data_IF_333906592910
#
_entry.id   IF_333906592910
#
_cell.length_a   1.000
_cell.length_b   1.000
_cell.length_c   1.000
_cell.angle_alpha   90.00
_cell.angle_beta   90.00
_cell.angle_gamma   90.00
#
_symmetry.space_group_name_H-M   'P 1'
#
loop_
_entity.id
_entity.type
_entity.pdbx_description
1 polymer ?
#
# COMPACT_ATOMS: atom_id res chain seq x y z
N UNK A 1 -20.93 -32.39 -20.11
CA UNK A 1 -21.20 -31.68 -21.47
C UNK A 1 -23.06 -30.30 -21.54
N UNK A 2 -22.31 -29.36 -21.97
CA UNK A 2 -22.95 -29.03 -21.80
C UNK A 2 -24.01 -28.34 -23.05
N UNK A 3 -25.01 -28.65 -23.45
CA UNK A 3 -25.45 -28.61 -25.23
C UNK A 3 -25.38 -26.51 -25.29
N UNK A 4 -25.51 -26.61 -26.89
CA UNK A 4 -25.58 -25.38 -27.76
C UNK A 4 -27.06 -24.59 -26.91
N UNK A 5 -26.94 -23.59 -26.46
CA UNK A 5 -27.80 -22.95 -25.90
C UNK A 5 -28.10 -22.88 -24.49
N UNK A 6 -27.29 -23.92 -23.72
CA UNK A 6 -27.82 -24.08 -22.44
C UNK A 6 -27.38 -22.96 -21.69
N UNK A 7 -28.48 -22.51 -20.37
CA UNK A 7 -28.28 -21.76 -19.78
C UNK A 7 -27.96 -22.17 -18.10
N UNK A 8 -26.87 -21.74 -17.72
CA UNK A 8 -26.22 -22.58 -15.87
C UNK A 8 -26.47 -20.99 -15.26
N UNK A 9 -27.26 -20.99 -14.23
CA UNK A 9 -27.90 -19.76 -13.23
C UNK A 9 -27.12 -20.11 -11.83
N UNK A 10 -26.43 -19.63 -11.97
CA UNK A 10 -25.47 -19.49 -10.32
C UNK A 10 -25.57 -18.61 -9.86
N UNK A 11 -25.74 -18.76 -8.17
CA UNK A 11 -26.09 -17.52 -7.43
C UNK A 11 -24.46 -17.68 -5.94
N UNK A 12 -23.89 -16.39 -6.29
CA UNK A 12 -22.73 -16.45 -4.66
C UNK A 12 -23.64 -16.70 -3.37
N UNK A 13 -23.33 -17.30 -2.86
CA UNK A 13 -23.98 -16.88 -0.97
C UNK A 13 -23.14 -15.88 -0.67
N UNK A 14 -21.49 -16.32 -1.07
CA UNK A 14 -20.41 -15.04 -0.43
C UNK A 14 -19.76 -14.49 -1.24
N UNK A 15 -18.39 -14.10 -0.89
CA UNK A 15 -17.67 -13.33 -2.11
C UNK A 15 -16.78 -14.63 -2.42
N UNK A 16 -16.96 -14.89 -3.84
CA UNK A 16 -15.63 -16.08 -4.23
C UNK A 16 -15.40 -15.26 -5.68
N UNK A 17 -14.07 -16.48 -6.06
CA UNK A 17 -13.98 -16.20 -7.13
C UNK A 17 -13.90 -17.07 -8.02
N UNK A 18 -14.77 -16.94 -9.17
CA UNK A 18 -15.51 -17.94 -10.04
C UNK A 18 -14.32 -18.32 -11.26
N UNK A 19 -13.67 -19.28 -11.68
CA UNK A 19 -13.03 -19.90 -12.51
C UNK A 19 -14.35 -20.87 -13.48
N UNK A 20 -14.36 -19.72 -14.78
CA UNK A 20 -15.00 -20.38 -16.11
C UNK A 20 -14.09 -20.92 -17.46
N UNK A 21 -14.22 -22.31 -17.64
CA UNK A 21 -13.33 -22.63 -18.67
C UNK A 21 -14.52 -23.15 -20.04
N UNK A 22 -13.63 -22.43 -21.11
CA UNK A 22 -14.63 -23.53 -22.02
C UNK A 22 -13.56 -24.16 -22.81
N UNK A 23 -13.19 -25.04 -22.47
CA UNK A 23 -12.07 -26.04 -23.34
C UNK A 23 -12.83 -26.79 -24.49
N UNK A 24 -12.26 -27.15 -25.45
CA UNK A 24 -12.54 -28.14 -26.70
C UNK A 24 -12.85 -29.27 -25.96
N UNK A 25 -13.51 -29.95 -26.85
CA UNK A 25 -13.38 -31.88 -26.55
C UNK A 25 -12.32 -32.52 -26.85
N UNK A 26 -12.28 -33.50 -26.79
CA UNK A 26 -10.82 -33.98 -26.76
C UNK A 26 -10.52 -34.25 -28.04
N UNK A 27 -9.33 -33.67 -28.62
CA UNK A 27 -9.26 -33.93 -30.15
C UNK A 27 -8.32 -35.38 -30.42
N UNK A 28 -8.71 -35.75 -31.26
CA UNK A 28 -8.07 -37.23 -31.75
C UNK A 28 -7.15 -36.58 -32.92
N UNK A 29 -5.98 -37.38 -33.26
CA UNK A 29 -5.16 -36.69 -34.56
C UNK A 29 -5.14 -36.45 -35.90
N UNK A 30 -6.91 -36.79 -35.79
CA UNK A 30 -7.80 -36.49 -37.21
C UNK A 30 -8.72 -35.35 -36.88
N UNK A 31 -8.83 -35.17 -35.75
CA UNK A 31 -10.38 -34.21 -35.92
C UNK A 31 -9.97 -33.05 -35.30
N UNK A 32 -10.68 -31.86 -35.02
CA UNK A 32 -10.54 -30.58 -34.11
C UNK A 32 -11.96 -30.37 -33.89
N UNK A 33 -11.77 -30.46 -32.85
CA UNK A 33 -12.61 -29.61 -31.81
C UNK A 33 -12.43 -28.44 -30.61
N UNK A 34 -12.68 -27.30 -31.29
CA UNK A 34 -12.22 -26.33 -31.30
C UNK A 34 -13.03 -25.70 -29.62
N UNK A 35 -12.30 -25.46 -28.89
CA UNK A 35 -13.46 -24.47 -27.51
C UNK A 35 -14.22 -23.48 -28.64
N UNK A 36 -15.37 -23.83 -27.91
CA UNK A 36 -16.41 -22.57 -28.29
C UNK A 36 -16.78 -21.43 -27.57
N UNK A 37 -17.07 -20.45 -28.31
CA UNK A 37 -17.39 -18.83 -27.16
C UNK A 37 -18.80 -19.35 -26.25
N UNK A 38 -17.85 -18.31 -25.19
CA UNK A 38 -18.89 -18.59 -23.71
C UNK A 38 -19.39 -17.32 -23.26
N UNK A 39 -20.35 -17.05 -23.61
CA UNK A 39 -20.76 -16.17 -22.62
C UNK A 39 -21.36 -15.81 -21.32
N UNK A 40 -20.86 -15.12 -20.60
CA UNK A 40 -20.72 -14.86 -19.16
C UNK A 40 -21.47 -13.61 -19.01
N UNK A 41 -23.42 -13.76 -18.27
CA UNK A 41 -23.63 -12.52 -17.51
C UNK A 41 -23.85 -12.24 -16.06
N UNK A 42 -23.15 -11.21 -15.43
CA UNK A 42 -23.14 -10.99 -14.59
C UNK A 42 -24.16 -10.25 -13.92
N UNK A 43 -25.05 -10.63 -13.13
CA UNK A 43 -25.89 -9.60 -12.55
C UNK A 43 -25.52 -9.56 -11.30
N UNK A 44 -25.03 -8.10 -10.67
CA UNK A 44 -24.08 -7.37 -9.67
C UNK A 44 -25.93 -7.75 -8.31
N UNK A 45 -26.08 -8.11 -7.20
CA UNK A 45 -27.21 -7.88 -6.69
C UNK A 45 -26.95 -6.06 -6.50
N UNK A 46 -27.71 -5.38 -6.68
CA UNK A 46 -28.25 -3.80 -6.23
C UNK A 46 -27.35 -3.22 -4.65
N UNK A 47 -26.17 -2.54 -4.96
CA UNK A 47 -25.78 -2.59 -4.47
C UNK A 47 -26.61 -1.07 -3.45
N UNK A 48 -26.59 -1.96 -2.26
CA UNK A 48 -26.92 -1.24 -0.63
C UNK A 48 -25.65 0.03 -0.75
N UNK A 49 -26.18 0.97 -1.19
CA UNK A 49 -25.18 1.86 -0.48
C UNK A 49 -24.26 1.66 0.67
N UNK A 50 -23.23 0.80 0.25
CA UNK A 50 -22.38 0.03 1.63
C UNK A 50 -22.17 1.48 2.41
N UNK A 51 -22.93 1.29 3.55
CA UNK A 51 -21.58 1.96 4.45
C UNK A 51 -20.34 1.58 4.39
N UNK A 52 -19.55 2.51 4.09
CA UNK A 52 -18.19 2.03 4.26
C UNK A 52 -17.67 1.33 5.05
N UNK A 53 -17.76 -0.05 4.76
CA UNK A 53 -17.74 -0.99 6.18
C UNK A 53 -16.05 -0.54 6.86
N UNK A 54 -15.67 -0.17 7.68
CA UNK A 54 -14.66 -0.29 8.31
C UNK A 54 -14.27 -0.87 9.58
N UNK A 55 -12.60 -1.15 9.55
CA UNK A 55 -12.62 -2.01 10.88
C UNK A 55 -11.45 -1.54 11.51
N UNK A 56 -11.26 -1.32 12.83
CA UNK A 56 -10.58 -0.88 13.51
C UNK A 56 -10.20 -2.17 14.43
N UNK A 57 -9.12 -2.65 14.16
CA UNK A 57 -8.88 -4.09 14.82
C UNK A 57 -8.40 -3.24 16.79
N UNK A 58 -8.47 -4.17 17.36
CA UNK A 58 -8.12 -3.59 18.67
C UNK A 58 -6.56 -3.71 18.53
N UNK A 59 -6.11 -2.51 19.53
CA UNK A 59 -4.44 -2.38 19.50
C UNK A 59 -3.68 -3.32 19.58
N UNK A 60 -2.48 -3.33 19.45
CA UNK A 60 -1.69 -4.45 19.71
C UNK A 60 -1.12 -4.49 21.04
N UNK A 61 -0.96 -3.34 21.39
CA UNK A 61 -0.29 -2.75 22.84
C UNK A 61 -0.91 -1.52 23.37
N UNK A 62 -1.02 -1.23 24.31
CA UNK A 62 -1.41 0.03 25.19
C UNK A 62 -1.28 1.13 24.46
N UNK A 63 -2.41 1.57 24.00
CA UNK A 63 -2.00 3.35 22.91
C UNK A 63 -1.86 3.81 24.16
N UNK A 64 -0.27 5.04 23.94
CA UNK A 64 -0.42 6.09 24.27
C UNK A 64 -1.24 7.85 23.23
N UNK A 65 -1.35 7.32 22.64
CA UNK A 65 -2.27 8.54 21.74
C UNK A 65 -2.80 7.66 20.42
N UNK A 66 -4.00 8.18 19.84
CA UNK A 66 -4.54 7.57 18.36
C UNK A 66 -4.69 9.13 17.75
N UNK A 67 -4.14 8.79 16.29
CA UNK A 67 -4.27 9.51 15.31
C UNK A 67 -5.08 9.46 13.85
N UNK A 68 -6.29 10.21 13.82
CA UNK A 68 -7.50 9.53 12.94
C UNK A 68 -7.06 10.66 11.75
N UNK A 69 -6.41 10.22 10.73
CA UNK A 69 -5.64 10.85 9.60
C UNK A 69 -6.60 10.66 8.44
N UNK A 70 -7.69 11.87 7.90
CA UNK A 70 -8.46 12.16 7.22
C UNK A 70 -8.09 11.66 5.57
N UNK A 71 -9.02 11.55 4.84
CA UNK A 71 -8.54 10.98 3.61
C UNK A 71 -7.93 12.37 2.81
N UNK A 72 -6.88 12.18 2.10
CA UNK A 72 -6.00 13.31 1.32
C UNK A 72 -5.43 14.40 1.96
N UNK A 73 -4.91 13.53 2.92
CA UNK A 73 -3.88 14.78 4.57
C UNK A 73 -3.22 13.87 5.14
N UNK A 74 -2.40 14.38 5.68
CA UNK A 74 -1.23 14.14 6.16
C UNK A 74 -1.38 14.61 7.75
N UNK A 75 -0.83 13.85 9.02
CA UNK A 75 0.01 14.20 9.93
C UNK A 75 0.97 13.47 10.50
N UNK A 76 1.77 14.40 10.94
CA UNK A 76 3.38 14.41 11.90
C UNK A 76 3.19 14.19 13.28
N UNK A 77 3.94 13.51 13.95
CA UNK A 77 4.32 13.12 15.32
C UNK A 77 5.60 12.95 15.08
N UNK A 78 5.98 12.66 16.66
CA UNK A 78 6.78 12.05 17.43
C UNK A 78 6.75 11.12 18.25
N UNK A 79 7.58 9.81 18.29
CA UNK A 79 7.75 8.77 18.87
C UNK A 79 8.58 8.52 19.73
N UNK A 80 9.13 7.92 20.72
CA UNK A 80 10.59 7.58 21.54
C UNK A 80 11.05 6.41 21.15
N UNK A 81 12.39 6.26 20.95
CA UNK A 81 12.69 4.87 21.07
C UNK A 81 12.36 3.94 22.04
N UNK A 82 11.89 2.91 21.07
CA UNK A 82 11.15 2.00 21.96
C UNK A 82 9.74 1.67 21.86
N UNK A 83 8.83 2.94 21.27
CA UNK A 83 7.44 3.02 20.74
C UNK A 83 7.14 2.27 19.81
N UNK A 84 6.05 2.11 19.94
CA UNK A 84 4.90 0.97 18.98
C UNK A 84 3.87 1.68 17.99
N UNK A 85 4.73 2.27 16.64
CA UNK A 85 3.58 2.71 15.71
C UNK A 85 2.93 1.79 15.05
N UNK A 86 0.99 1.67 14.85
CA UNK A 86 0.84 0.74 14.19
C UNK A 86 -0.40 1.59 13.48
N UNK A 87 0.16 1.40 11.84
CA UNK A 87 -0.68 1.91 11.18
C UNK A 87 -1.79 1.14 10.40
N UNK A 88 -3.22 1.53 10.58
CA UNK A 88 -3.93 0.83 10.04
C UNK A 88 -5.05 1.28 9.07
N UNK A 89 -5.32 0.33 8.01
CA UNK A 89 -6.26 0.24 7.05
C UNK A 89 -7.18 0.56 7.19
N UNK A 90 -8.34 1.18 8.07
CA UNK A 90 -9.90 1.00 8.31
C UNK A 90 -10.70 0.01 7.71
N UNK A 91 -10.56 1.24 6.16
CA UNK A 91 -11.28 0.54 5.12
C UNK A 91 -10.79 -0.72 4.32
N UNK A 92 -9.52 -0.94 4.12
CA UNK A 92 -9.05 -1.27 3.05
C UNK A 92 -8.45 -0.92 1.54
N UNK A 93 -7.57 -1.41 1.29
CA UNK A 93 -7.30 -0.96 -0.26
C UNK A 93 -7.22 0.66 -0.42
N UNK A 94 -6.86 1.30 0.92
CA UNK A 94 -6.39 2.56 1.23
C UNK A 94 -4.78 2.22 1.49
N UNK A 95 -4.03 3.23 0.43
CA UNK A 95 -2.38 3.19 0.98
C UNK A 95 -2.03 4.61 1.51
N UNK A 96 -1.35 4.35 2.09
CA UNK A 96 -0.67 4.68 3.25
C UNK A 96 0.73 5.65 3.25
N UNK A 97 1.49 6.72 2.85
CA UNK A 97 2.36 7.08 2.98
C UNK A 97 3.36 7.57 4.17
N UNK A 98 4.27 6.95 4.47
CA UNK A 98 5.30 6.73 5.91
C UNK A 98 6.35 7.10 5.85
N UNK A 99 6.91 8.56 6.15
CA UNK A 99 8.34 9.12 6.72
C UNK A 99 8.55 8.76 7.96
N UNK A 100 9.90 8.66 8.33
CA UNK A 100 10.30 8.63 9.45
C UNK A 100 11.90 9.29 9.28
N UNK A 101 11.90 10.26 10.17
CA UNK A 101 13.40 10.73 10.44
C UNK A 101 14.10 10.75 12.06
N UNK A 102 15.41 10.70 12.04
CA UNK A 102 16.25 10.39 13.56
C UNK A 102 15.91 11.88 14.36
N UNK A 103 15.41 12.12 14.97
CA UNK A 103 14.81 13.56 15.74
C UNK A 103 16.18 14.24 15.80
N UNK A 104 16.90 13.38 16.32
CA UNK A 104 18.26 14.10 16.58
C UNK A 104 19.65 14.65 16.29
N UNK A 105 18.92 14.12 14.89
CA UNK A 105 19.73 14.71 13.46
C UNK A 105 19.04 15.85 12.95
N UNK A 106 17.35 15.58 12.79
CA UNK A 106 17.02 16.90 12.11
C UNK A 106 17.01 17.88 12.97
N UNK A 107 17.19 18.15 14.71
CA UNK A 107 16.61 19.26 15.47
C UNK A 107 18.65 19.81 14.78
N UNK A 108 19.57 18.83 14.01
CA UNK A 108 20.43 19.63 13.79
C UNK A 108 20.79 20.31 12.45
N UNK A 109 19.66 20.44 11.75
CA UNK A 109 19.35 20.28 10.72
C UNK A 109 20.08 19.09 9.77
N UNK A 110 19.79 18.14 9.94
CA UNK A 110 20.05 16.87 9.30
C UNK A 110 19.18 16.56 8.57
N UNK A 111 18.34 15.90 7.76
CA UNK A 111 17.03 15.46 7.32
C UNK A 111 17.42 13.81 6.44
N UNK A 112 18.25 13.25 7.45
CA UNK A 112 18.03 11.96 7.50
C UNK A 112 17.09 10.86 7.51
N UNK A 113 16.51 10.83 6.44
CA UNK A 113 15.26 9.95 6.58
C UNK A 113 15.61 8.51 6.42
N UNK A 114 14.42 7.75 6.20
CA UNK A 114 14.38 6.13 5.65
C UNK A 114 15.27 6.20 4.20
N UNK A 115 15.94 5.27 4.22
CA UNK A 115 16.74 5.35 2.54
C UNK A 115 16.28 4.08 2.04
N UNK A 116 15.78 3.33 0.98
CA UNK A 116 15.50 2.35 0.47
C UNK A 116 16.79 1.49 -0.42
N UNK A 117 17.69 2.31 -1.08
CA UNK A 117 18.96 2.24 -1.01
C UNK A 117 19.63 0.88 0.14
N UNK A 118 20.04 1.75 1.28
CA UNK A 118 20.40 1.45 2.27
C UNK A 118 19.89 0.08 3.47
N UNK A 119 18.43 0.37 2.57
CA UNK A 119 17.78 -0.71 3.44
C UNK A 119 17.59 -2.18 2.74
N UNK A 120 17.53 -1.93 1.43
CA UNK A 120 17.65 -2.54 0.33
C UNK A 120 18.79 -3.88 0.51
N UNK A 121 19.80 -2.86 0.34
CA UNK A 121 21.31 -3.35 0.39
C UNK A 121 21.72 -4.16 2.03
N UNK A 122 20.93 -3.92 3.30
CA UNK A 122 21.10 -4.49 4.38
C UNK A 122 20.42 -6.02 4.55
N UNK A 123 18.67 -5.50 3.79
CA UNK A 123 18.24 -6.08 4.08
C UNK A 123 17.87 -7.27 3.09
N UNK A 124 17.73 -7.36 1.81
CA UNK A 124 17.84 -8.59 0.59
C UNK A 124 17.02 -8.10 0.02
N UNK A 125 15.92 -7.63 0.94
CA UNK A 125 14.32 -7.43 0.33
C UNK A 125 14.34 -6.46 -0.46
N UNK A 126 13.06 -6.02 -1.13
CA UNK A 126 12.19 -4.81 -1.68
C UNK A 126 11.60 -4.27 -0.73
N UNK A 127 10.97 -5.46 0.24
CA UNK A 127 10.50 -4.48 1.60
C UNK A 127 10.79 -5.35 2.73
N UNK A 128 11.01 -4.49 3.88
CA UNK A 128 11.12 -5.56 5.40
C UNK A 128 10.24 -6.34 6.22
N UNK A 129 10.09 -7.25 6.23
CA UNK A 129 9.02 -8.05 7.04
C UNK A 129 9.63 -8.42 8.36
N UNK A 130 8.62 -9.28 9.42
CA UNK A 130 8.78 -9.28 10.55
C UNK A 130 9.97 -10.60 10.43
N UNK A 131 10.86 -10.25 11.23
CA UNK A 131 11.96 -10.99 12.19
C UNK A 131 13.44 -10.95 11.72
N UNK A 132 14.40 -11.87 10.70
CA UNK A 132 15.49 -11.14 10.86
C UNK A 132 15.72 -10.12 10.03
N UNK A 133 15.21 -10.18 8.62
CA UNK A 133 15.23 -9.32 7.55
C UNK A 133 14.07 -7.67 8.12
N UNK A 134 14.07 -7.38 9.20
CA UNK A 134 12.98 -6.30 9.70
C UNK A 134 13.27 -5.01 9.80
N UNK A 135 14.74 -4.32 9.39
CA UNK A 135 14.79 -2.83 9.49
C UNK A 135 14.89 -2.23 8.84
N UNK A 136 14.58 -0.82 8.54
CA UNK A 136 14.71 -0.02 7.64
C UNK A 136 15.59 0.95 8.64
N UNK A 137 16.92 1.52 7.31
CA UNK A 137 18.09 2.28 7.56
C UNK A 137 17.56 3.82 7.14
N UNK A 138 18.46 4.63 7.69
CA UNK A 138 18.84 5.87 6.79
C UNK A 138 19.82 6.03 6.23
N UNK A 139 20.53 6.68 5.19
CA UNK A 139 21.69 7.16 4.63
C UNK A 139 23.16 7.06 4.97
N UNK A 140 22.73 7.16 7.03
CA UNK A 140 24.38 6.92 7.36
C UNK A 140 24.49 5.30 8.29
N UNK A 141 23.44 4.48 7.52
CA UNK A 141 23.07 2.85 7.85
C UNK A 141 23.09 2.45 8.89
N UNK A 142 22.47 3.93 9.68
CA UNK A 142 21.71 3.49 11.37
C UNK A 142 19.85 3.22 11.16
N UNK A 143 19.71 2.15 11.42
CA UNK A 143 18.61 1.38 11.47
C UNK A 143 17.57 2.78 12.52
N UNK A 144 16.21 3.35 11.54
CA UNK A 144 15.51 3.86 12.90
C UNK A 144 14.37 2.86 12.93
N UNK A 145 14.10 2.22 12.34
CA UNK A 145 12.43 1.39 12.57
C UNK A 145 12.62 -0.30 12.18
N UNK A 146 12.25 -1.17 12.92
CA UNK A 146 11.68 -2.67 12.50
C UNK A 146 10.36 -2.62 12.70
N UNK A 147 10.16 -3.56 11.36
CA UNK A 147 8.65 -4.20 11.60
C UNK A 147 8.75 -5.27 12.26
N UNK A 148 7.64 -5.19 13.09
CA UNK A 148 7.34 -6.37 14.20
C UNK A 148 5.92 -6.97 13.58
N UNK A 149 5.05 -6.50 13.04
CA UNK A 149 4.01 -7.35 12.44
C UNK A 149 3.27 -6.57 11.03
N UNK A 150 3.21 -7.54 10.32
CA UNK A 150 2.51 -6.85 8.89
C UNK A 150 1.50 -7.98 8.83
N UNK A 151 0.33 -7.96 8.45
CA UNK A 151 -0.77 -8.29 8.26
C UNK A 151 -1.02 -8.54 6.00
N UNK A 152 -0.45 -8.01 5.68
CA UNK A 152 -1.10 -7.78 4.00
C UNK A 152 0.65 -8.06 3.17
N UNK A 153 1.70 -7.87 3.78
CA UNK A 153 3.40 -8.58 3.35
C UNK A 153 3.75 -7.58 1.74
N UNK A 154 2.86 -7.01 1.59
CA UNK A 154 3.31 -6.24 0.11
C UNK A 154 3.09 -4.81 0.32
N UNK A 155 3.77 -4.26 0.29
CA UNK A 155 4.04 -2.35 0.21
C UNK A 155 5.47 -2.59 -0.64
N UNK A 156 5.09 -0.78 -1.50
CA UNK A 156 6.49 -0.02 -2.00
C UNK A 156 7.49 0.68 -1.50
N UNK A 157 8.13 0.28 -2.33
CA UNK A 157 9.44 1.32 -1.86
C UNK A 157 10.23 1.25 -2.98
N UNK A 158 9.73 0.97 -4.10
CA UNK A 158 10.24 1.44 -5.80
C UNK A 158 9.81 3.42 -5.21
N UNK A 159 8.88 3.49 -5.43
CA UNK A 159 8.61 4.97 -6.27
C UNK A 159 7.96 5.81 -5.15
N UNK A 160 8.42 6.74 -5.61
CA UNK A 160 7.92 7.94 -4.25
C UNK A 160 6.70 8.36 -4.30
N UNK A 161 6.31 8.64 -2.60
CA UNK A 161 4.95 9.37 -2.54
C UNK A 161 4.63 10.21 -3.92
N UNK A 162 3.21 10.17 -4.22
CA UNK A 162 2.69 10.84 -5.09
C UNK A 162 2.80 12.30 -5.46
N UNK A 163 2.75 12.97 -6.30
CA UNK A 163 3.45 14.14 -6.42
C UNK A 163 2.39 14.86 -7.27
N UNK A 164 2.06 16.30 -7.73
CA UNK A 164 1.53 17.08 -8.08
C UNK A 164 1.77 16.91 -9.37
N UNK A 165 3.38 16.76 -10.12
CA UNK A 165 3.52 16.50 -11.51
C UNK A 165 3.15 15.42 -11.97
N UNK A 166 3.15 14.31 -11.18
CA UNK A 166 2.45 13.11 -11.57
C UNK A 166 1.00 13.17 -12.01
N UNK A 167 0.02 13.69 -10.91
CA UNK A 167 -0.99 14.09 -11.82
C UNK A 167 -0.97 14.83 -13.01
N UNK A 168 -0.37 16.32 -13.13
CA UNK A 168 -0.21 16.95 -13.94
C UNK A 168 -0.05 16.66 -15.41
N UNK A 169 0.68 15.24 -15.20
CA UNK A 169 1.00 14.85 -16.36
C UNK A 169 0.11 13.48 -16.80
N UNK A 170 -0.67 13.12 -16.28
CA UNK A 170 -1.89 12.37 -16.19
C UNK A 170 -3.05 13.10 -16.60
N UNK A 171 -2.99 14.70 -16.74
CA UNK A 171 -3.67 15.54 -17.00
C UNK A 171 -4.86 16.06 -16.07
N UNK A 172 -4.49 15.94 -14.63
CA UNK A 172 -4.95 15.90 -13.76
C UNK A 172 -4.65 17.91 -13.02
N UNK A 173 -4.65 18.57 -13.19
CA UNK A 173 -4.46 19.94 -12.74
C UNK A 173 -5.09 20.06 -11.16
N UNK A 174 -4.57 20.22 -9.91
CA UNK A 174 -5.13 20.95 -9.22
C UNK A 174 -5.11 19.56 -7.85
N UNK A 175 -4.94 18.46 -8.52
CA UNK A 175 -4.97 17.49 -7.80
C UNK A 175 -4.20 17.02 -6.23
N UNK A 176 -4.61 16.50 -5.47
CA UNK A 176 -4.32 16.94 -4.20
C UNK A 176 -2.92 15.42 -4.49
N UNK A 177 -1.90 15.78 -3.08
CA UNK A 177 -1.09 13.99 -3.38
C UNK A 177 -0.41 14.55 -2.44
N UNK A 178 0.37 13.38 -2.08
CA UNK A 178 0.64 12.98 -0.73
C UNK A 178 2.06 13.94 -0.54
N UNK A 179 3.03 14.50 -1.34
CA UNK A 179 4.11 14.80 -0.89
C UNK A 179 3.86 16.23 -0.57
N UNK A 180 2.66 17.25 -0.93
CA UNK A 180 2.45 18.08 -0.67
C UNK A 180 1.74 18.09 0.67
N UNK A 181 0.71 16.75 0.57
CA UNK A 181 0.30 17.00 2.23
C UNK A 181 1.60 16.79 3.25
N UNK A 182 2.61 15.58 2.74
CA UNK A 182 3.64 15.54 3.67
C UNK A 182 4.67 17.08 3.87
N UNK A 183 4.48 18.01 2.90
CA UNK A 183 5.25 18.83 3.07
C UNK A 183 4.44 20.27 4.16
N UNK A 184 3.09 19.80 4.12
CA UNK A 184 2.07 20.88 5.02
C UNK A 184 2.47 20.46 6.35
N UNK A 185 2.24 19.12 6.59
CA UNK A 185 2.36 18.15 7.89
C UNK A 185 3.90 18.11 8.72
N UNK A 186 4.87 18.22 7.72
CA UNK A 186 6.17 17.93 8.78
C UNK A 186 6.85 19.17 8.56
N UNK A 187 6.05 20.47 8.40
CA UNK A 187 6.49 22.43 8.35
C UNK A 187 6.92 22.23 9.75
N UNK A 188 5.86 22.12 10.83
CA UNK A 188 5.74 22.56 12.03
C UNK A 188 7.18 21.73 12.83
N UNK A 189 7.81 20.64 12.19
CA UNK A 189 9.14 20.10 12.45
C UNK A 189 10.45 20.74 11.85
N UNK A 190 10.06 21.78 11.43
CA UNK A 190 11.24 22.35 10.28
C UNK A 190 11.91 21.65 8.76
N UNK A 191 11.23 20.66 8.67
CA UNK A 191 11.41 19.78 7.53
C UNK A 191 11.20 20.41 6.25
N UNK A 192 12.32 20.60 5.63
CA UNK A 192 12.33 21.58 3.80
C UNK A 192 11.40 20.62 3.22
N UNK A 193 10.61 21.68 2.51
CA UNK A 193 9.34 20.96 1.22
C UNK A 193 10.28 20.67 0.26
N UNK A 194 10.03 19.20 0.24
CA UNK A 194 10.41 18.31 -1.29
C UNK A 194 9.50 18.38 -2.08
N UNK A 195 9.57 18.06 -3.48
CA UNK A 195 8.53 17.93 -4.77
C UNK A 195 8.46 16.60 -4.53
N UNK A 196 9.33 15.79 -4.07
CA UNK A 196 8.98 14.03 -3.92
C UNK A 196 9.37 13.36 -2.78
N UNK A 197 9.25 12.46 -2.19
CA UNK A 197 9.21 12.31 -0.70
C UNK A 197 9.46 10.61 -0.68
N UNK A 198 10.98 10.69 -0.31
CA UNK A 198 11.19 9.00 -0.05
C UNK A 198 10.14 8.34 0.84
N UNK A 199 9.18 7.93 0.70
CA UNK A 199 8.41 7.08 1.64
C UNK A 199 7.61 5.58 1.73
N UNK A 200 7.69 5.15 2.29
CA UNK A 200 7.31 3.59 2.08
C UNK A 200 5.68 3.86 2.25
N UNK A 201 5.35 3.65 0.76
CA UNK A 201 4.22 3.14 0.10
C UNK A 201 3.41 1.98 0.98
N UNK A 202 2.79 2.63 2.12
CA UNK A 202 2.27 1.09 2.87
C UNK A 202 0.82 0.18 1.93
N UNK A 203 0.72 -0.81 2.27
CA UNK A 203 -0.59 -1.26 1.53
C UNK A 203 -0.63 -0.76 -0.42
N UNK A 204 0.53 -0.56 -0.77
CA UNK A 204 0.71 -0.25 -1.99
C UNK A 204 1.24 -1.80 -2.66
N UNK A 205 0.55 -2.45 -3.76
CA UNK A 205 0.97 -3.45 -4.03
C UNK A 205 2.26 -3.27 -5.34
N UNK A 206 2.98 -3.27 -5.09
CA UNK A 206 4.18 -3.17 -6.35
C UNK A 206 5.16 -4.01 -6.33
N UNK A 207 5.56 -4.61 -6.89
CA UNK A 207 6.54 -5.87 -7.65
C UNK A 207 7.51 -5.47 -8.82
N UNK A 208 8.64 -5.89 -8.46
CA UNK A 208 9.62 -5.81 -9.83
C UNK A 208 9.53 -7.10 -10.71
N UNK A 209 9.28 -6.38 -11.79
CA UNK A 209 8.26 -7.31 -13.43
C UNK A 209 9.90 -7.50 -13.63
N UNK A 210 9.48 -8.67 -14.90
CA UNK A 210 10.67 -8.72 -15.80
C UNK A 210 10.65 -7.79 -16.79
N UNK A 211 11.92 -7.65 -17.06
CA UNK A 211 12.09 -6.66 -18.37
C UNK A 211 12.42 -5.30 -17.61
N UNK A 212 12.67 -5.36 -16.13
CA UNK A 212 13.25 -4.21 -15.09
C UNK A 212 11.56 -3.23 -15.41
N UNK A 213 10.88 -3.67 -15.46
CA UNK A 213 9.33 -2.86 -15.04
C UNK A 213 8.58 -2.94 -13.82
N UNK A 214 8.20 -2.06 -13.23
CA UNK A 214 8.09 -2.02 -11.90
C UNK A 214 6.37 -1.78 -12.10
N UNK A 215 6.28 -3.11 -11.56
CA UNK A 215 4.57 -3.31 -11.64
C UNK A 215 3.51 -3.19 -10.76
N UNK A 216 2.39 -2.44 -10.55
CA UNK A 216 1.83 -1.73 -10.16
C UNK A 216 0.16 -2.51 -10.14
N UNK A 217 -0.18 -2.86 -8.73
CA UNK A 217 -1.55 -3.73 -8.91
C UNK A 217 -2.21 -3.50 -8.20
N UNK A 218 -3.85 -3.98 -8.06
CA UNK A 218 -4.63 -3.75 -7.08
C UNK A 218 -3.99 -3.95 -5.56
N UNK A 219 -3.91 -3.36 -4.57
CA UNK A 219 -3.50 -3.53 -3.59
C UNK A 219 -4.47 -4.68 -2.59
N UNK A 220 -4.02 -5.42 -1.87
CA UNK A 220 -4.18 -6.63 -0.72
C UNK A 220 -5.20 -6.63 0.23
N UNK A 221 -4.42 -5.20 0.67
CA UNK A 221 -5.19 -4.94 1.91
C UNK A 221 -6.43 -4.99 2.30
N UNK A 222 -7.27 -5.70 3.47
CA UNK A 222 -8.65 -5.79 3.66
C UNK A 222 -8.88 -4.70 4.77
N UNK A 223 -10.30 -4.84 5.25
CA UNK A 223 -10.82 -3.69 6.08
C UNK A 223 -10.10 -4.17 7.65
N UNK A 224 -9.19 -3.04 8.49
CA UNK A 224 -8.83 -3.47 9.20
C UNK A 224 -6.86 -3.92 9.28
N UNK A 225 -6.62 -4.66 8.04
CA UNK A 225 -5.35 -4.56 8.04
C UNK A 225 -4.33 -3.54 8.32
N UNK A 226 -3.05 -4.14 8.74
CA UNK A 226 -1.92 -2.78 9.97
C UNK A 226 -0.57 -3.52 9.36
N UNK A 227 0.17 -2.50 9.52
CA UNK A 227 1.32 -2.85 9.94
C UNK A 227 1.93 -2.22 11.63
N UNK A 228 3.28 -2.92 12.04
CA UNK A 228 3.53 -2.15 13.55
C UNK A 228 5.14 -2.13 12.99
N UNK A 229 5.41 -0.77 13.54
CA UNK A 229 6.77 -0.69 13.63
C UNK A 229 7.57 -0.15 14.82
N UNK A 230 8.41 -1.16 15.30
CA UNK A 230 9.12 -0.52 16.61
C UNK A 230 10.27 0.67 16.18
N UNK A 231 10.03 1.98 17.24
CA UNK A 231 10.77 2.90 17.17
C UNK A 231 12.24 2.24 17.24
N UNK A 232 13.45 2.65 16.47
CA UNK A 232 15.03 1.85 17.41
C UNK A 232 15.63 3.62 17.52
N UNK A 233 14.94 4.69 17.51
CA UNK A 233 15.66 5.94 18.22
C UNK A 233 14.17 6.23 18.18
N UNK A 234 14.44 7.93 18.93
CA UNK A 234 13.42 8.86 19.21
C UNK A 234 13.06 9.64 17.37
N UNK A 235 12.11 9.75 17.30
CA UNK A 235 11.59 9.40 15.63
C UNK A 235 10.83 11.17 15.07
N UNK A 236 11.22 11.59 14.02
CA UNK A 236 9.44 12.58 13.63
C UNK A 236 9.14 11.85 12.64
N UNK A 237 7.98 11.59 12.90
CA UNK A 237 7.48 10.64 11.69
C UNK A 237 6.06 11.35 10.98
N UNK A 238 6.01 10.69 10.00
CA UNK A 238 4.76 11.73 9.08
C UNK A 238 4.23 10.33 8.02
N UNK A 239 2.56 10.11 8.44
CA UNK A 239 1.85 9.69 7.85
C UNK A 239 0.96 10.19 6.77
N UNK A 240 0.59 9.71 5.75
CA UNK A 240 -0.63 9.96 4.82
C UNK A 240 -1.98 9.20 5.01
N UNK A 241 -3.29 9.72 4.73
CA UNK A 241 -4.15 9.21 4.05
C UNK A 241 -4.21 9.46 2.60
N UNK A 242 -3.97 8.45 1.94
CA UNK A 242 -3.54 8.53 0.36
C UNK A 242 -4.90 8.87 -0.36
N UNK A 243 -5.02 9.79 -1.63
CA UNK A 243 -5.72 9.97 -2.79
C UNK A 243 -5.80 8.48 -3.36
N UNK A 244 -7.28 8.27 -4.01
CA UNK A 244 -7.21 6.88 -4.65
C UNK A 244 -7.26 7.67 -6.11
N UNK A 245 -5.59 6.42 -6.20
CA UNK A 245 -4.97 6.47 -7.57
C UNK A 245 -5.78 6.77 -8.80
N UNK A 246 -5.91 7.31 -9.38
CA UNK A 246 -6.52 7.33 -11.06
C UNK A 246 -5.22 6.64 -11.76
N UNK A 247 -6.05 5.09 -12.06
CA UNK A 247 -4.82 4.14 -12.75
C UNK A 247 -5.04 4.63 -14.57
N UNK A 248 -3.65 5.21 -14.55
CA UNK A 248 -3.53 5.62 -15.66
C UNK A 248 -3.32 4.03 -16.75
N UNK A 249 -4.24 3.91 -17.74
CA UNK A 249 -4.02 2.99 -18.54
C UNK A 249 -3.27 3.13 -19.59
#
# INVERSE_FOLDING_TARGET
NTNAEEIIKLKSKDKCYCIISAPGNAMLVHEQNPSTDLTVLVKRAEKKQDKEFSVIPDPVYDPSGEIDIKRTTADAYQVKEGDYIQVITPTGRQCSDFVAFDTAKLDKGQENGLDWQTTRTFMGHTFPGPGLFSKFYDVDHEPLIEVIRDTVGIHDTFNLACTSKYYEDAGYFGHANCSDNLNESMEKYGVQKKRGWHAINLFFNTSAGGQNSVLSDESYARPGDYVIFRALKDLTCGTTAVVPQVKSF
#
